data_IF_166883778189
#
_entry.id   IF_166883778189
#
_cell.length_a   1.000
_cell.length_b   1.000
_cell.length_c   1.000
_cell.angle_alpha   90.00
_cell.angle_beta   90.00
_cell.angle_gamma   90.00
#
_symmetry.space_group_name_H-M   'P 1'
#
loop_
_entity.id
_entity.type
_entity.pdbx_description
1 polymer ?
#
# COMPACT_ATOMS: atom_id res chain seq x y z
N UNK A 1 5.63 -20.93 3.23
CA UNK A 1 5.73 -19.44 2.90
C UNK A 1 4.66 -19.21 2.61
N UNK A 2 4.82 -18.27 3.30
CA UNK A 2 3.25 -16.91 2.93
C UNK A 2 3.59 -16.44 1.52
N UNK A 3 2.54 -16.97 0.72
CA UNK A 3 2.58 -16.32 -0.48
C UNK A 3 1.46 -14.94 -0.79
N UNK A 4 2.57 -13.86 -0.57
CA UNK A 4 2.07 -12.19 -0.13
C UNK A 4 2.25 -11.36 -1.14
N UNK A 5 1.88 -11.03 -1.48
CA UNK A 5 1.98 -9.74 -2.34
C UNK A 5 2.77 -8.32 -1.78
N UNK A 6 4.11 -7.73 -3.15
CA UNK A 6 4.33 -6.93 -1.90
C UNK A 6 3.19 -5.67 -2.67
N UNK A 7 4.15 -4.50 -1.74
CA UNK A 7 3.70 -2.97 -2.12
C UNK A 7 4.56 -1.97 -2.92
N UNK A 8 3.83 -1.55 -4.06
CA UNK A 8 5.06 -1.12 -5.60
C UNK A 8 4.87 0.44 -4.76
N UNK A 9 4.13 1.25 -3.92
CA UNK A 9 4.28 2.20 -3.25
C UNK A 9 5.21 1.96 -2.35
N UNK A 10 5.15 0.99 -1.19
CA UNK A 10 6.30 0.94 -0.53
C UNK A 10 7.15 0.34 -0.63
N UNK A 11 7.55 0.11 -1.85
CA UNK A 11 8.98 -0.47 -2.58
C UNK A 11 9.66 1.15 -3.03
N UNK A 12 8.82 1.98 -3.80
CA UNK A 12 9.20 3.11 -4.06
C UNK A 12 9.91 3.71 -2.97
N UNK A 13 9.87 3.65 -1.31
CA UNK A 13 9.88 4.46 -0.42
C UNK A 13 11.04 3.72 0.09
N UNK A 14 12.00 2.49 -0.68
CA UNK A 14 12.58 1.80 0.43
C UNK A 14 11.79 1.09 1.29
N UNK A 15 10.90 0.58 1.39
CA UNK A 15 10.43 -0.03 2.32
C UNK A 15 9.64 -1.44 1.46
N UNK A 16 10.24 -3.20 2.04
CA UNK A 16 9.77 -4.36 1.69
C UNK A 16 9.11 -4.97 2.39
N UNK A 17 7.69 -4.65 2.34
CA UNK A 17 5.90 -5.04 3.14
C UNK A 17 5.50 -6.42 1.89
N UNK A 18 4.76 -7.20 2.59
CA UNK A 18 4.22 -8.03 2.08
C UNK A 18 2.86 -8.42 3.10
N UNK A 19 1.81 -8.72 2.14
CA UNK A 19 0.69 -8.21 2.72
C UNK A 19 -0.01 -10.16 2.00
N UNK A 20 -0.87 -10.26 3.22
CA UNK A 20 -1.65 -11.82 2.79
C UNK A 20 -2.62 -11.88 3.25
N UNK A 21 -3.42 -12.57 2.47
CA UNK A 21 -4.55 -12.83 3.14
C UNK A 21 -4.55 -13.89 4.77
N UNK A 22 -5.07 -13.65 5.82
CA UNK A 22 -5.17 -14.30 7.02
C UNK A 22 -4.92 -15.67 6.88
N UNK A 23 -4.53 -16.44 6.56
CA UNK A 23 -4.73 -18.04 6.31
C UNK A 23 -5.20 -18.66 7.63
N UNK A 24 -6.04 -18.98 8.44
CA UNK A 24 -6.70 -19.09 9.35
C UNK A 24 -6.14 -20.72 9.85
N UNK A 25 -5.52 -21.65 9.10
CA UNK A 25 -5.17 -22.90 9.28
C UNK A 25 -3.61 -23.28 8.75
N UNK A 26 -2.57 -22.37 8.77
CA UNK A 26 -1.46 -22.80 8.54
C UNK A 26 -0.93 -22.60 10.16
N UNK A 27 0.39 -22.88 10.16
CA UNK A 27 1.06 -22.48 11.61
C UNK A 27 1.58 -21.42 11.49
N UNK A 28 1.41 -21.45 13.15
CA UNK A 28 1.22 -19.86 13.65
C UNK A 28 2.38 -18.96 13.50
N UNK A 29 2.31 -18.30 11.90
CA UNK A 29 3.30 -17.06 12.01
C UNK A 29 2.75 -16.12 13.15
N UNK A 30 3.93 -15.44 13.74
CA UNK A 30 3.36 -14.07 14.18
C UNK A 30 2.70 -13.15 13.72
N UNK A 31 1.38 -13.00 13.76
CA UNK A 31 0.37 -12.53 13.03
C UNK A 31 0.81 -11.43 12.04
N UNK A 32 1.86 -10.67 12.26
CA UNK A 32 2.20 -9.00 11.64
C UNK A 32 1.33 -8.79 12.01
N UNK A 33 1.15 -7.14 11.20
CA UNK A 33 -0.04 -6.24 12.17
C UNK A 33 -1.29 -6.67 10.95
N UNK A 34 -2.30 -7.08 11.42
CA UNK A 34 -3.69 -7.23 11.31
C UNK A 34 -4.23 -6.19 10.51
N UNK A 35 -4.78 -5.61 9.08
CA UNK A 35 -5.29 -4.63 9.05
C UNK A 35 -6.64 -5.57 8.12
N UNK A 36 -7.70 -4.14 7.96
CA UNK A 36 -9.26 -4.48 7.35
C UNK A 36 -8.51 -3.95 5.61
N UNK A 37 -9.68 -5.25 4.96
CA UNK A 37 -9.07 -5.65 4.05
C UNK A 37 -9.36 -3.76 2.94
N UNK A 38 -10.20 -3.16 3.78
CA UNK A 38 -9.96 -1.98 2.34
C UNK A 38 -8.85 -1.16 2.49
N UNK A 39 -8.10 -1.55 4.09
CA UNK A 39 -6.82 -0.52 3.35
C UNK A 39 -5.87 -1.74 2.86
N UNK A 40 -5.76 -2.99 3.36
CA UNK A 40 -4.60 -3.43 2.35
C UNK A 40 -4.77 -3.54 0.81
N UNK A 41 -6.64 -3.26 0.30
CA UNK A 41 -6.28 -3.14 -1.46
C UNK A 41 -5.59 -1.46 -1.67
N UNK A 42 -5.38 -0.44 -0.53
CA UNK A 42 -4.68 1.11 -0.65
C UNK A 42 -2.96 0.67 -0.90
N UNK A 43 -2.55 -0.46 -0.35
CA UNK A 43 -1.47 -0.78 -0.13
C UNK A 43 -1.18 -1.09 -1.27
N UNK A 44 -1.75 -2.22 -2.34
CA UNK A 44 -1.37 -1.99 -3.21
C UNK A 44 -1.54 -2.03 -4.99
N UNK A 45 -1.94 -0.42 -4.78
CA UNK A 45 -2.04 0.48 -5.14
C UNK A 45 -0.77 0.28 -6.55
N UNK A 46 -1.24 -0.08 -8.04
CA UNK A 46 -0.21 -0.20 -8.94
C UNK A 46 -0.08 1.22 -9.31
N UNK A 47 1.68 1.26 -9.35
CA UNK A 47 2.38 2.40 -9.86
C UNK A 47 3.57 2.60 -10.55
N UNK A 48 3.59 0.85 -11.09
CA UNK A 48 5.39 0.57 -11.71
C UNK A 48 5.05 1.44 -13.06
N UNK A 49 6.18 1.80 -13.27
CA UNK A 49 6.14 2.28 -15.39
C UNK A 49 6.51 1.52 -16.27
N UNK A 50 7.54 0.30 -15.37
CA UNK A 50 8.54 -0.66 -16.51
C UNK A 50 8.06 -2.01 -16.33
N UNK A 51 6.87 -2.20 -15.34
CA UNK A 51 5.71 -3.44 -15.26
C UNK A 51 4.60 -3.27 -15.86
N UNK A 52 4.12 -3.59 -17.06
CA UNK A 52 3.46 -3.58 -17.91
C UNK A 52 1.81 -3.75 -17.08
N UNK A 53 2.47 -5.08 -16.70
CA UNK A 53 1.14 -5.75 -15.98
C UNK A 53 0.27 -4.42 -14.69
N UNK A 54 1.35 -3.83 -13.88
CA UNK A 54 0.74 -2.60 -12.87
C UNK A 54 0.59 -1.45 -13.91
N UNK A 55 1.48 -1.20 -14.57
CA UNK A 55 0.89 0.24 -15.57
C UNK A 55 -0.18 0.11 -15.64
N UNK A 56 -1.07 -1.29 -17.07
CA UNK A 56 -2.10 -1.43 -17.46
C UNK A 56 -3.15 -1.13 -16.36
N UNK A 57 -3.04 -1.41 -15.21
CA UNK A 57 -4.00 -1.42 -14.09
C UNK A 57 -3.64 -0.06 -12.98
N UNK A 58 -3.23 1.02 -13.64
CA UNK A 58 -2.57 1.99 -12.83
C UNK A 58 -3.93 2.63 -11.80
N UNK A 59 -3.32 2.72 -10.67
CA UNK A 59 -3.73 3.33 -9.37
C UNK A 59 -4.93 2.59 -9.24
N UNK A 60 -4.67 1.19 -9.17
CA UNK A 60 -5.76 0.28 -9.06
C UNK A 60 -5.50 -0.81 -8.14
N UNK A 61 -6.46 -1.80 -6.98
CA UNK A 61 -5.37 -2.76 -6.35
C UNK A 61 -4.97 -3.80 -7.22
N UNK A 62 -4.32 -4.85 -7.38
CA UNK A 62 -3.84 -6.00 -8.02
C UNK A 62 -4.91 -6.18 -7.73
N UNK A 63 -5.45 -7.53 -9.17
CA UNK A 63 -6.45 -8.31 -8.65
C UNK A 63 -6.63 -9.32 -7.34
N UNK A 64 -7.63 -9.64 -7.02
CA UNK A 64 -7.87 -10.05 -5.62
C UNK A 64 -8.49 -9.20 -4.37
N UNK A 65 -7.30 -8.10 -4.40
CA UNK A 65 -7.37 -7.22 -3.31
C UNK A 65 -8.91 -6.61 -2.70
N UNK A 66 -9.77 -5.94 -4.05
CA UNK A 66 -10.82 -5.15 -3.53
C UNK A 66 -11.51 -5.99 -3.52
N UNK A 67 -11.49 -7.71 -3.62
CA UNK A 67 -12.38 -8.51 -3.04
C UNK A 67 -11.92 -10.05 -2.25
N UNK A 68 -11.09 -9.29 -1.35
CA UNK A 68 -10.67 -9.59 0.14
C UNK A 68 -11.61 -9.47 0.74
N UNK A 69 -12.22 -11.03 1.77
CA UNK A 69 -13.38 -10.41 2.71
C UNK A 69 -12.54 -11.33 4.13
N UNK A 70 -11.29 -11.36 4.30
CA UNK A 70 -11.02 -11.64 5.60
C UNK A 70 -9.70 -10.75 5.96
N UNK A 71 -9.25 -10.32 6.96
CA UNK A 71 -8.14 -9.82 7.52
C UNK A 71 -6.96 -10.23 6.54
N UNK A 72 -6.36 -9.32 6.67
CA UNK A 72 -5.04 -9.18 6.02
C UNK A 72 -3.80 -8.99 6.98
N UNK A 73 -2.49 -9.65 6.84
CA UNK A 73 -1.36 -9.69 7.54
C UNK A 73 -0.66 -9.05 6.82
N UNK A 74 0.01 -7.95 7.40
CA UNK A 74 1.21 -7.13 7.14
C UNK A 74 2.45 -7.25 7.60
N UNK A 75 4.24 -7.88 6.91
CA UNK A 75 5.18 -8.14 7.36
C UNK A 75 6.02 -7.56 6.45
N UNK A 76 7.12 -7.15 7.10
CA UNK A 76 8.67 -6.83 6.62
C UNK A 76 9.04 -8.28 5.77
N UNK A 77 9.99 -7.98 4.71
CA UNK A 77 10.81 -9.02 4.26
C UNK A 77 11.22 -9.91 5.04
N UNK A 78 11.74 -9.22 5.87
CA UNK A 78 12.66 -10.54 7.03
C UNK A 78 11.14 -11.06 8.37
N UNK A 79 9.87 -10.80 7.37
CA UNK A 79 8.88 -12.02 8.59
C UNK A 79 8.51 -10.91 9.77
N UNK A 80 9.19 -10.25 9.81
CA UNK A 80 8.79 -9.27 11.18
C UNK A 80 8.07 -8.60 11.11
N UNK A 81 7.07 -7.95 12.12
CA UNK A 81 5.92 -7.58 12.44
C UNK A 81 6.75 -5.74 11.89
N UNK A 82 5.61 -5.12 10.77
CA UNK A 82 6.28 -3.99 10.88
C UNK A 82 5.61 -2.87 11.84
N UNK A 83 5.84 -1.64 12.39
CA UNK A 83 4.89 -1.18 13.15
C UNK A 83 3.42 -1.00 13.32
N UNK A 84 2.37 -1.16 13.81
CA UNK A 84 0.93 -0.61 13.49
C UNK A 84 0.76 0.38 13.16
N UNK A 85 1.15 1.67 13.65
CA UNK A 85 1.01 2.56 13.10
C UNK A 85 1.70 3.39 12.06
N UNK A 86 2.79 2.67 11.49
CA UNK A 86 3.48 2.57 10.60
C UNK A 86 2.83 2.21 9.75
N UNK A 87 2.20 1.07 9.53
CA UNK A 87 1.02 0.37 8.56
C UNK A 87 -0.39 1.24 8.40
N UNK A 88 -0.81 1.88 9.93
CA UNK A 88 -1.57 2.75 9.68
C UNK A 88 -2.00 4.20 8.86
N UNK A 89 -0.59 4.88 8.91
CA UNK A 89 0.04 6.22 8.30
C UNK A 89 0.44 5.90 6.56
N UNK A 90 0.90 4.52 6.60
CA UNK A 90 0.99 3.85 5.14
C UNK A 90 -0.04 3.59 4.32
N UNK A 91 -1.40 3.58 5.22
CA UNK A 91 -2.74 2.98 4.17
C UNK A 91 -3.18 4.06 4.25
N UNK A 92 -2.82 4.91 5.40
CA UNK A 92 -3.70 6.84 4.99
C UNK A 92 -3.28 7.47 3.66
N UNK A 93 -1.31 7.27 3.90
CA UNK A 93 -1.27 8.35 2.85
C UNK A 93 -1.61 7.49 1.39
N UNK A 94 -1.65 6.07 1.03
CA UNK A 94 -2.00 5.49 -0.12
C UNK A 94 -3.16 6.10 -0.50
N UNK A 95 -4.26 6.12 0.46
CA UNK A 95 -5.62 6.20 0.43
C UNK A 95 -6.45 7.28 0.24
N UNK A 96 -5.75 8.31 1.18
CA UNK A 96 -6.00 9.72 1.56
C UNK A 96 -5.38 11.00 0.18
N UNK A 97 -4.02 10.60 0.10
CA UNK A 97 -2.89 11.96 -0.63
C UNK A 97 -3.22 10.66 -2.49
N UNK A 98 -2.12 9.08 -2.41
CA UNK A 98 -2.11 8.63 -3.28
C UNK A 98 -3.09 8.48 -4.61
N UNK A 99 -4.08 8.44 -3.92
CA UNK A 99 -5.16 7.66 -4.88
C UNK A 99 -5.74 8.55 -5.36
N UNK A 100 -6.33 9.46 -4.93
CA UNK A 100 -6.65 10.93 -5.76
C UNK A 100 -5.75 11.28 -7.06
N UNK A 101 -4.43 11.26 -6.67
CA UNK A 101 -3.43 11.43 -7.32
C UNK A 101 -3.80 10.57 -8.61
N UNK A 102 -3.70 9.31 -8.51
CA UNK A 102 -3.51 8.39 -9.68
C UNK A 102 -5.05 8.44 -10.41
N UNK A 103 -6.22 8.92 -9.96
CA UNK A 103 -7.35 9.14 -10.11
C UNK A 103 -7.15 10.32 -10.87
N UNK A 104 -6.67 11.25 -10.88
CA UNK A 104 -6.62 12.50 -11.67
C UNK A 104 -6.00 12.10 -13.06
N UNK A 105 -4.72 11.53 -13.11
CA UNK A 105 -4.25 10.44 -14.32
C UNK A 105 -4.90 10.30 -14.93
N UNK A 106 -5.78 9.55 -14.40
CA UNK A 106 -7.18 8.23 -15.50
C UNK A 106 -7.87 9.56 -16.03
N UNK A 107 -8.74 10.80 -15.47
CA UNK A 107 -9.40 11.66 -15.95
C UNK A 107 -9.26 12.34 -16.64
N UNK A 108 -7.50 12.77 -17.38
CA UNK A 108 -6.29 13.27 -18.11
C UNK A 108 -5.99 12.23 -19.05
N UNK A 109 -7.11 11.24 -19.46
CA UNK A 109 -6.21 10.15 -20.52
C UNK A 109 -5.66 9.60 -20.48
N UNK A 110 -5.13 9.17 -18.70
CA UNK A 110 -3.73 8.19 -18.72
C UNK A 110 -2.69 8.94 -19.00
N UNK A 111 -2.21 10.04 -19.33
CA UNK A 111 -0.62 10.15 -19.83
C UNK A 111 0.30 9.85 -18.92
N UNK A 112 1.35 9.66 -19.60
CA UNK A 112 2.37 8.85 -19.45
C UNK A 112 3.47 10.31 -18.50
N UNK A 113 3.41 11.82 -19.10
CA UNK A 113 4.19 12.34 -18.10
C UNK A 113 3.89 12.38 -17.05
N UNK A 114 1.91 12.46 -16.72
CA UNK A 114 1.41 12.61 -15.82
C UNK A 114 1.49 11.29 -14.33
N UNK A 115 1.76 10.22 -15.40
CA UNK A 115 1.91 9.23 -14.20
C UNK A 115 3.55 9.32 -13.97
N UNK A 116 4.31 9.64 -14.67
CA UNK A 116 5.70 10.00 -14.04
C UNK A 116 5.44 11.40 -13.12
N UNK A 117 4.74 12.41 -13.04
CA UNK A 117 4.91 13.07 -12.08
C UNK A 117 4.36 12.64 -10.98
N UNK A 118 3.19 11.99 -10.92
CA UNK A 118 2.82 11.10 -9.47
C UNK A 118 3.74 10.15 -9.01
N UNK A 119 4.35 9.52 -9.53
CA UNK A 119 5.57 8.49 -9.15
C UNK A 119 6.88 9.54 -8.53
N UNK A 120 6.92 10.60 -9.24
CA UNK A 120 8.30 11.04 -8.52
C UNK A 120 7.59 11.63 -7.15
N UNK A 121 6.26 11.83 -6.43
CA UNK A 121 5.66 12.29 -5.30
C UNK A 121 5.94 11.06 -4.45
N UNK A 122 6.34 9.88 -5.07
CA UNK A 122 6.08 8.68 -4.31
C UNK A 122 7.26 8.12 -3.76
N UNK A 123 8.03 9.17 -2.76
CA UNK A 123 9.53 9.16 -2.00
C UNK A 123 9.31 9.05 -0.21
N UNK A 124 10.67 8.67 -0.24
CA UNK A 124 10.43 7.80 1.57
C UNK A 124 9.99 9.64 2.24
N UNK A 125 10.84 10.40 1.68
CA UNK A 125 10.55 11.73 2.30
C UNK A 125 9.66 12.29 2.50
N UNK A 126 8.45 12.34 1.45
CA UNK A 126 6.91 12.65 1.47
C UNK A 126 6.49 11.86 2.23
N UNK A 127 6.69 10.63 2.45
CA UNK A 127 5.98 9.37 3.19
C UNK A 127 6.15 10.02 4.88
N UNK A 128 7.72 10.23 5.50
CA UNK A 128 7.89 10.29 6.63
C UNK A 128 7.75 11.97 6.78
N UNK A 129 7.26 12.96 6.21
CA UNK A 129 7.28 14.09 6.69
C UNK A 129 5.16 13.91 6.83
N UNK A 130 4.38 13.28 5.66
CA UNK A 130 2.94 12.56 6.00
C UNK A 130 3.25 11.93 7.06
N UNK A 131 3.71 10.90 7.53
CA UNK A 131 3.80 10.11 9.10
C UNK A 131 4.40 11.12 10.17
N UNK A 132 4.84 11.97 10.16
CA UNK A 132 4.80 12.86 11.16
C UNK A 132 3.51 13.61 11.17
N UNK A 133 3.23 14.26 10.73
CA UNK A 133 2.10 14.82 10.15
C UNK A 133 0.62 14.24 11.14
N UNK A 134 0.76 12.96 10.29
CA UNK A 134 -0.48 12.23 10.69
C UNK A 134 -0.50 11.55 12.16
N UNK A 135 1.11 10.84 12.75
CA UNK A 135 0.88 11.36 13.96
C UNK A 135 0.65 12.48 14.70
N UNK A 136 1.80 13.47 14.98
CA UNK A 136 0.99 15.28 15.54
C UNK A 136 -0.67 15.20 15.45
N UNK A 137 -1.54 14.98 14.46
CA UNK A 137 -3.01 15.11 14.48
C UNK A 137 -3.83 14.27 15.09
N UNK A 138 -3.29 12.98 15.62
CA UNK A 138 -3.40 12.07 16.44
C UNK A 138 -4.33 11.27 15.83
N UNK A 139 -4.48 11.37 14.52
CA UNK A 139 -5.51 10.74 13.30
C UNK A 139 -5.42 9.27 14.19
N UNK A 140 -6.46 8.45 14.06
CA UNK A 140 -6.51 7.00 14.13
C UNK A 140 -7.23 6.57 13.33
N UNK A 141 -6.72 5.68 12.24
CA UNK A 141 -7.42 5.13 11.35
C UNK A 141 -8.16 4.20 11.69
N UNK A 142 -9.64 5.06 11.72
CA UNK A 142 -10.74 4.44 12.27
C UNK A 142 -10.84 3.30 11.41
N UNK A 143 -10.69 2.08 11.72
CA UNK A 143 -10.81 0.60 11.24
C UNK A 143 -12.35 0.22 11.25
#
# INVERSE_FOLDING_TARGET
>A
MVHGHPSPVAHRIGLQIWSAERALDRKPIDPGVAINTMFAASLHLSCELDDKADYDIWGQSAQGWDACKEDTIVLRFDQKPLCPKYVEALCAWCRDDLQPLMLRVKEFGGSDSLKKEVVAQITQEKFEAFKEKYEKEGRIAKY
#
